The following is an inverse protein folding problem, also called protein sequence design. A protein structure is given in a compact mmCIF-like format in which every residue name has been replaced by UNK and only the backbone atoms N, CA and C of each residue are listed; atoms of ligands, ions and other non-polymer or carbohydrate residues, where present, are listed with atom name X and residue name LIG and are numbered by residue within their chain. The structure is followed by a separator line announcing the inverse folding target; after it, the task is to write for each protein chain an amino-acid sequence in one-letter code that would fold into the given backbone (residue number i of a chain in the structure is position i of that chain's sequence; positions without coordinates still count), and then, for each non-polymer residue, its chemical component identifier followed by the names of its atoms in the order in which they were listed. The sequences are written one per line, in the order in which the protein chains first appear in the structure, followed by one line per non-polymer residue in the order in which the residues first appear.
data_IF_386895508321
#
_entry.id   IF_386895508321
#
_cell.length_a   1.000
_cell.length_b   1.000
_cell.length_c   1.000
_cell.angle_alpha   90.00
_cell.angle_beta   90.00
_cell.angle_gamma   90.00
#
_symmetry.space_group_name_H-M   'P 1'
#
loop_
_entity.id
_entity.type
_entity.pdbx_description
1 polymer ?
#
# COMPACT_ATOMS: atom_id res chain seq x y z
N UNK A 1 -6.19 50.64 11.67
CA UNK A 1 -5.62 49.92 13.33
C UNK A 1 -6.34 48.33 13.34
N UNK A 2 -6.75 47.80 13.43
CA UNK A 2 -5.40 46.60 13.25
C UNK A 2 -5.14 45.86 11.60
N UNK A 3 -3.63 45.27 11.34
CA UNK A 3 -3.24 44.37 10.97
C UNK A 3 -3.96 43.54 10.23
N UNK A 4 -3.13 43.04 9.20
CA UNK A 4 -2.42 42.99 7.98
C UNK A 4 -2.36 41.12 8.68
N UNK A 5 -2.38 40.37 7.48
CA UNK A 5 -1.72 39.02 7.46
C UNK A 5 -1.19 39.59 5.74
N UNK A 6 0.27 38.95 6.44
CA UNK A 6 1.57 39.12 5.30
C UNK A 6 1.57 37.59 5.11
N UNK A 7 0.67 36.87 4.37
CA UNK A 7 1.32 35.76 3.61
C UNK A 7 2.56 36.06 2.39
N UNK A 8 3.53 35.55 2.85
CA UNK A 8 4.61 35.21 1.84
C UNK A 8 4.31 34.37 0.45
N UNK A 9 4.52 34.99 -0.59
CA UNK A 9 4.51 34.99 -1.54
C UNK A 9 5.55 34.19 -2.65
N UNK A 10 5.76 32.83 -2.09
CA UNK A 10 7.13 31.77 -3.14
C UNK A 10 6.70 31.18 -3.92
N UNK A 11 5.05 30.72 -4.38
CA UNK A 11 4.73 29.80 -5.10
C UNK A 11 3.48 30.04 -5.94
N UNK A 12 3.78 31.53 -6.29
CA UNK A 12 2.73 31.81 -7.25
C UNK A 12 3.25 31.62 -8.75
N UNK A 13 3.27 30.14 -9.35
CA UNK A 13 3.29 30.33 -10.72
C UNK A 13 4.16 28.59 -10.59
N UNK A 14 3.45 27.90 -10.17
CA UNK A 14 3.68 26.61 -10.49
C UNK A 14 1.62 25.51 -9.96
N UNK A 15 1.42 25.28 -11.52
CA UNK A 15 -0.09 24.62 -11.59
C UNK A 15 0.09 23.41 -10.39
N UNK A 16 -0.77 23.73 -9.35
CA UNK A 16 -0.91 23.16 -8.42
C UNK A 16 -1.50 21.34 -8.59
N UNK A 17 -0.68 20.38 -8.68
CA UNK A 17 -0.34 19.64 -8.85
C UNK A 17 -0.38 18.79 -7.23
N UNK A 18 -1.10 19.45 -6.44
CA UNK A 18 -0.86 18.97 -5.19
C UNK A 18 -1.48 17.37 -4.76
N UNK A 19 -1.22 16.33 -5.42
CA UNK A 19 -1.16 14.87 -4.93
C UNK A 19 -2.29 14.59 -4.26
N UNK A 20 -3.40 14.84 -3.86
CA UNK A 20 -4.24 14.66 -3.50
C UNK A 20 -4.59 13.10 -2.80
N UNK A 21 -3.92 12.12 -2.63
CA UNK A 21 -4.12 11.43 -2.16
C UNK A 21 -4.36 11.24 -0.62
N UNK A 22 -5.35 10.73 -0.35
CA UNK A 22 -5.67 10.20 1.16
C UNK A 22 -5.06 9.16 1.74
N UNK A 23 -5.23 7.29 0.74
CA UNK A 23 -4.74 6.52 1.25
C UNK A 23 -2.84 6.46 2.01
N UNK A 24 -2.56 6.58 2.79
CA UNK A 24 -0.95 6.68 3.62
C UNK A 24 -0.68 7.29 3.63
N UNK A 25 -1.26 8.75 2.74
CA UNK A 25 -0.71 10.26 3.78
C UNK A 25 -1.70 10.54 4.82
N UNK A 26 -2.67 10.09 5.03
CA UNK A 26 -3.58 10.39 6.19
C UNK A 26 -3.75 9.20 6.74
N UNK A 27 -3.79 9.63 8.09
CA UNK A 27 -4.20 8.33 9.06
C UNK A 27 -6.02 8.01 8.75
N UNK A 28 -6.27 6.56 8.91
CA UNK A 28 -7.83 6.39 7.82
C UNK A 28 -8.02 5.04 8.46
N UNK A 29 -9.43 4.43 8.51
CA UNK A 29 -9.49 2.79 8.64
C UNK A 29 -9.94 2.62 7.41
N UNK A 30 -9.66 1.81 6.05
CA UNK A 30 -10.04 1.25 4.91
C UNK A 30 -11.02 0.05 4.99
N UNK A 31 -11.69 -0.34 4.18
CA UNK A 31 -11.78 -1.58 3.76
C UNK A 31 -12.00 -2.21 2.52
N UNK A 32 -11.73 -3.26 2.33
CA UNK A 32 -11.03 -3.94 1.27
C UNK A 32 -12.36 -5.41 0.70
N UNK A 33 -12.54 -4.93 -0.38
CA UNK A 33 -13.36 -5.83 -1.21
C UNK A 33 -12.78 -6.37 -2.90
N UNK A 34 -12.91 -7.57 -3.26
CA UNK A 34 -12.35 -7.65 -4.55
C UNK A 34 -11.92 -9.32 -4.22
N UNK A 35 -11.21 -9.77 -5.54
CA UNK A 35 -10.63 -11.32 -5.41
C UNK A 35 -9.38 -11.34 -4.99
N UNK A 36 -8.96 -12.61 -4.81
CA UNK A 36 -7.74 -13.64 -4.95
C UNK A 36 -7.32 -14.36 -5.64
N UNK A 37 -6.71 -14.26 -6.90
CA UNK A 37 -6.23 -15.01 -8.23
C UNK A 37 -5.48 -15.90 -8.21
N UNK A 38 -5.00 -17.44 -8.11
CA UNK A 38 -3.96 -17.67 -8.36
C UNK A 38 -3.86 -18.64 -9.36
N UNK A 39 -2.63 -19.23 -9.70
CA UNK A 39 -2.39 -20.14 -11.43
C UNK A 39 -3.62 -20.99 -11.87
N UNK A 40 -4.03 -21.93 -10.92
CA UNK A 40 -4.59 -23.29 -10.98
C UNK A 40 -6.41 -22.85 -10.17
N UNK A 41 -6.66 -22.03 -9.71
CA UNK A 41 -7.82 -21.92 -9.29
C UNK A 41 -8.96 -20.77 -10.08
N UNK A 42 -10.24 -20.82 -9.39
CA UNK A 42 -11.13 -19.62 -9.93
C UNK A 42 -10.80 -18.84 -8.82
N UNK A 43 -10.91 -17.27 -9.10
CA UNK A 43 -10.71 -15.80 -8.26
C UNK A 43 -11.70 -16.17 -7.09
N UNK A 44 -11.14 -16.30 -6.06
CA UNK A 44 -11.45 -16.28 -4.56
C UNK A 44 -11.90 -14.58 -4.30
N UNK A 45 -13.56 -14.98 -3.72
CA UNK A 45 -13.66 -13.41 -3.12
C UNK A 45 -12.80 -13.60 -1.92
N UNK A 46 -12.49 -11.75 -1.37
CA UNK A 46 -11.68 -11.94 -0.40
C UNK A 46 -12.57 -10.26 0.57
N UNK A 47 -12.04 -10.27 1.53
CA UNK A 47 -12.61 -8.60 2.21
C UNK A 47 -11.76 -8.42 2.82
N UNK A 48 -11.30 -7.41 3.01
CA UNK A 48 -10.43 -6.83 4.21
C UNK A 48 -10.45 -5.60 5.10
N UNK A 49 -9.77 -5.28 6.05
CA UNK A 49 -9.52 -4.06 6.76
C UNK A 49 -8.15 -3.75 6.68
N UNK A 50 -7.99 -2.18 6.36
CA UNK A 50 -6.46 -1.77 6.59
C UNK A 50 -6.59 -0.62 7.73
N UNK A 51 -5.88 -0.37 8.69
CA UNK A 51 -5.59 0.42 9.38
C UNK A 51 -4.23 1.33 8.96
N UNK A 52 -3.97 2.73 8.85
CA UNK A 52 -3.04 3.86 8.61
C UNK A 52 -3.09 4.63 9.89
N UNK A 53 -1.58 4.50 10.30
CA UNK A 53 -1.29 5.19 11.28
C UNK A 53 -0.10 6.08 11.34
N UNK A 54 -0.15 7.59 11.62
CA UNK A 54 1.23 8.68 11.31
C UNK A 54 1.64 8.73 12.79
N UNK A 55 2.77 8.56 12.89
CA UNK A 55 3.97 8.81 13.78
C UNK A 55 5.01 10.04 13.74
N UNK A 56 5.83 10.77 14.46
CA UNK A 56 6.01 11.95 13.91
C UNK A 56 7.83 11.32 13.39
N UNK A 57 8.39 12.63 12.98
CA UNK A 57 9.07 12.43 11.60
C UNK A 57 8.95 11.72 10.51
N UNK A 58 7.67 11.74 9.94
CA UNK A 58 7.19 11.14 8.64
C UNK A 58 7.13 9.91 8.77
N UNK A 59 6.98 8.96 9.75
CA UNK A 59 6.73 7.51 10.07
C UNK A 59 5.34 7.36 9.87
N UNK A 60 4.98 5.83 9.31
CA UNK A 60 3.96 5.81 9.38
C UNK A 60 3.60 4.19 9.64
N UNK A 61 2.59 3.73 9.93
CA UNK A 61 2.32 2.52 10.02
C UNK A 61 1.15 1.99 9.04
N UNK A 62 0.80 0.56 8.31
CA UNK A 62 -0.01 -0.02 8.19
C UNK A 62 -0.50 -1.22 8.62
N UNK A 63 -1.55 -1.54 8.78
CA UNK A 63 -1.96 -2.87 9.64
C UNK A 63 -2.97 -3.43 8.33
N UNK A 64 -3.16 -4.68 7.94
CA UNK A 64 -3.64 -5.12 6.71
C UNK A 64 -4.01 -6.49 7.36
N UNK A 65 -5.60 -6.76 7.44
CA UNK A 65 -6.22 -8.16 7.51
C UNK A 65 -6.94 -8.26 5.88
N UNK A 66 -6.54 -9.37 5.68
CA UNK A 66 -7.74 -9.66 4.49
C UNK A 66 -8.48 -11.72 4.66
N UNK A 67 -9.39 -11.71 4.59
CA UNK A 67 -10.19 -12.75 4.85
C UNK A 67 -10.90 -13.63 3.70
N UNK A 68 -10.54 -14.96 3.22
CA UNK A 68 -11.43 -15.83 2.17
C UNK A 68 -12.86 -15.58 2.64
N UNK A 69 -13.78 -15.58 1.84
CA UNK A 69 -15.39 -16.03 2.05
C UNK A 69 -15.13 -17.46 2.61
N UNK A 70 -14.33 -18.39 1.63
CA UNK A 70 -14.16 -19.58 2.13
C UNK A 70 -13.41 -20.26 3.32
N UNK A 71 -13.91 -20.79 4.49
CA UNK A 71 -13.59 -20.82 5.34
C UNK A 71 -11.89 -21.78 5.20
N UNK A 72 -11.44 -22.30 3.89
CA UNK A 72 -10.91 -23.44 3.79
C UNK A 72 -9.09 -22.63 3.70
N UNK A 73 -9.18 -21.33 3.85
CA UNK A 73 -7.80 -20.82 3.75
C UNK A 73 -7.79 -19.80 4.85
N UNK A 74 -6.69 -19.69 5.26
CA UNK A 74 -6.21 -19.12 6.77
C UNK A 74 -6.31 -17.23 6.00
N UNK A 75 -6.19 -16.58 7.19
CA UNK A 75 -6.31 -15.16 7.03
C UNK A 75 -4.60 -14.62 6.29
N UNK A 76 -4.88 -13.27 5.76
CA UNK A 76 -3.43 -12.85 5.28
C UNK A 76 -3.29 -11.65 6.55
N UNK A 77 -2.41 -11.47 6.87
CA UNK A 77 -1.87 -10.90 7.88
C UNK A 77 -1.07 -9.91 7.31
N UNK A 78 -0.94 -8.66 7.56
CA UNK A 78 -0.01 -8.07 7.04
C UNK A 78 0.53 -6.44 7.95
N UNK A 79 1.71 -6.29 8.38
CA UNK A 79 1.98 -5.37 9.38
C UNK A 79 3.13 -4.44 8.72
N UNK A 80 3.21 -3.01 8.50
CA UNK A 80 4.09 -2.75 7.67
C UNK A 80 4.71 -1.16 8.84
N UNK A 81 6.10 -0.76 8.47
CA UNK A 81 6.52 0.44 9.04
C UNK A 81 7.16 0.60 8.05
N UNK A 82 6.64 2.43 7.66
CA UNK A 82 7.56 3.06 6.93
C UNK A 82 8.13 4.61 7.18
N UNK A 83 9.12 5.07 6.03
CA UNK A 83 8.94 6.42 6.13
C UNK A 83 9.08 7.27 4.99
N UNK A 84 8.12 8.37 4.76
CA UNK A 84 8.12 8.76 3.76
C UNK A 84 9.69 9.75 3.62
N UNK A 85 10.17 10.01 2.32
CA UNK A 85 11.20 10.70 1.79
C UNK A 85 10.79 12.26 2.31
N UNK A 86 11.85 13.37 2.40
CA UNK A 86 11.47 14.87 2.68
C UNK A 86 10.50 15.39 1.81
N UNK A 87 10.66 14.84 0.46
CA UNK A 87 9.77 15.58 -0.81
C UNK A 87 8.39 14.85 -0.85
N UNK A 88 7.80 13.77 0.12
CA UNK A 88 7.00 13.16 0.12
C UNK A 88 5.90 12.90 -0.99
N UNK A 89 7.33 11.93 -1.71
CA UNK A 89 6.54 11.59 -3.24
C UNK A 89 7.19 9.87 -3.56
N UNK A 90 8.15 9.45 -2.30
CA UNK A 90 8.50 8.31 -2.10
C UNK A 90 8.96 7.56 -0.54
N UNK A 91 9.14 6.71 -0.40
CA UNK A 91 9.03 6.01 0.83
C UNK A 91 9.68 4.87 0.98
N UNK A 92 10.38 4.28 1.50
CA UNK A 92 10.47 2.84 2.20
C UNK A 92 10.17 2.38 3.72
N UNK A 93 9.49 0.80 3.36
CA UNK A 93 8.78 0.41 4.71
C UNK A 93 9.73 -0.97 4.57
N UNK A 94 9.02 -1.60 5.59
CA UNK A 94 9.43 -2.62 6.37
C UNK A 94 8.10 -3.54 6.56
N UNK A 95 7.82 -4.50 6.09
CA UNK A 95 6.44 -5.35 6.14
C UNK A 95 7.09 -6.61 6.57
N UNK A 96 6.31 -6.93 7.39
CA UNK A 96 5.96 -8.61 8.10
C UNK A 96 4.54 -8.91 7.56
N UNK A 97 4.60 -9.68 6.92
CA UNK A 97 3.36 -10.67 5.97
C UNK A 97 3.41 -11.78 6.34
N UNK A 98 2.10 -12.86 6.66
CA UNK A 98 2.13 -14.21 7.13
C UNK A 98 2.56 -15.22 6.38
N UNK A 99 2.48 -15.07 4.82
CA UNK A 99 2.93 -15.82 4.12
C UNK A 99 4.02 -15.91 3.69
N UNK A 100 4.38 -14.33 3.61
CA UNK A 100 6.16 -14.21 3.10
C UNK A 100 7.24 -13.89 3.79
N UNK A 101 6.77 -14.06 5.41
CA UNK A 101 7.53 -13.73 6.19
C UNK A 101 7.88 -12.14 6.55
N UNK A 102 9.20 -11.67 6.58
CA UNK A 102 9.85 -10.29 6.25
C UNK A 102 10.46 -10.14 5.07
N UNK A 103 9.40 -8.81 4.66
CA UNK A 103 9.99 -7.83 3.24
C UNK A 103 9.96 -7.03 3.46
N UNK A 104 10.72 -6.08 2.89
CA UNK A 104 11.58 -4.49 2.48
C UNK A 104 11.04 -4.14 1.43
N UNK A 105 10.55 -2.79 1.08
CA UNK A 105 10.27 -2.54 0.13
C UNK A 105 10.06 -1.01 -0.02
N UNK A 106 9.71 0.08 -1.37
CA UNK A 106 9.63 1.05 -1.22
C UNK A 106 8.38 1.57 -2.24
N UNK A 107 8.14 2.17 -2.35
CA UNK A 107 6.84 2.70 -2.68
C UNK A 107 7.12 4.27 -3.08
N UNK A 108 6.23 4.70 -4.53
CA UNK A 108 6.30 6.55 -5.12
C UNK A 108 4.49 6.39 -5.05
N UNK A 109 5.03 7.99 -4.84
CA UNK A 109 3.40 8.80 -4.83
C UNK A 109 3.38 9.29 -6.30
N UNK A 110 2.67 8.71 -7.01
CA UNK A 110 2.26 9.63 -8.09
C UNK A 110 1.29 10.45 -8.52
N UNK A 111 0.96 11.07 -9.20
CA UNK A 111 -0.51 12.15 -9.16
C UNK A 111 -1.84 11.29 -8.83
N UNK A 112 -1.94 9.99 -9.61
CA UNK A 112 -2.91 9.26 -9.54
C UNK A 112 -3.33 8.31 -9.04
N UNK A 113 -1.51 7.61 -9.10
CA UNK A 113 -1.04 6.63 -8.29
C UNK A 113 -0.56 5.76 -7.21
N UNK A 114 -0.46 5.49 -6.14
CA UNK A 114 0.16 4.86 -5.16
C UNK A 114 0.93 3.60 -5.59
N UNK A 115 2.44 3.53 -6.18
CA UNK A 115 2.64 2.44 -6.46
C UNK A 115 4.18 2.10 -5.89
N UNK A 116 3.59 0.83 -5.34
CA UNK A 116 4.85 0.01 -4.52
C UNK A 116 5.17 -1.53 -4.57
N UNK A 117 6.24 -1.98 -4.64
CA UNK A 117 6.99 -3.27 -4.65
C UNK A 117 8.19 -3.78 -3.13
N UNK A 118 8.15 -4.67 -2.93
CA UNK A 118 8.45 -5.26 -2.17
C UNK A 118 9.26 -6.85 -2.13
N UNK A 119 10.58 -6.99 -1.12
CA UNK A 119 11.11 -8.53 -1.74
C UNK A 119 11.50 -8.88 -0.40
N UNK A 120 11.09 -9.99 -0.69
CA UNK A 120 11.81 -10.78 0.73
C UNK A 120 13.42 -10.85 0.58
N UNK A 121 13.60 -10.61 2.23
CA UNK A 121 14.88 -10.65 3.13
C UNK A 121 15.29 -12.19 2.89
N UNK A 122 15.61 -13.38 1.90
CA UNK A 122 16.23 -14.08 2.04
C UNK A 122 16.78 -14.85 2.66
N UNK A 123 16.00 -15.32 3.98
CA UNK A 123 16.68 -16.21 4.63
C UNK A 123 16.90 -17.52 4.09
N UNK A 124 18.09 -17.93 4.63
CA UNK A 124 18.98 -19.07 4.05
C UNK A 124 17.95 -20.56 3.95
N UNK A 125 17.16 -20.37 2.61
CA UNK A 125 17.07 -21.48 2.99
C UNK A 125 17.54 -22.58 1.45
N UNK A 126 17.10 -23.52 1.02
CA UNK A 126 17.61 -24.22 0.33
C UNK A 126 16.86 -24.29 -1.26
N UNK A 127 16.09 -23.45 -1.38
CA UNK A 127 14.97 -22.58 -2.57
C UNK A 127 15.48 -21.03 -2.64
N UNK A 128 16.06 -20.40 -3.11
CA UNK A 128 16.83 -19.18 -3.19
C UNK A 128 15.94 -18.29 -4.17
N UNK A 129 14.41 -18.93 -4.39
CA UNK A 129 13.55 -17.91 -5.18
C UNK A 129 13.42 -16.69 -4.14
N UNK A 130 14.03 -15.44 -4.61
CA UNK A 130 13.63 -14.62 -4.10
C UNK A 130 12.07 -14.10 -4.34
N UNK A 131 11.12 -14.28 -3.34
CA UNK A 131 9.80 -13.74 -3.25
C UNK A 131 10.02 -12.25 -3.35
N UNK A 132 9.16 -11.45 -4.37
CA UNK A 132 8.38 -10.18 -4.40
C UNK A 132 7.10 -9.90 -4.84
N UNK A 133 6.84 -8.75 -5.06
CA UNK A 133 5.56 -8.26 -5.32
C UNK A 133 5.48 -6.71 -5.32
N UNK A 134 4.22 -6.56 -6.01
CA UNK A 134 3.87 -5.08 -6.52
C UNK A 134 2.37 -4.99 -5.88
N UNK A 135 2.26 -3.71 -5.71
CA UNK A 135 1.03 -3.15 -5.46
C UNK A 135 0.84 -1.50 -6.25
N UNK A 136 -0.28 -1.70 -6.56
CA UNK A 136 -0.96 0.37 -7.37
C UNK A 136 -1.82 0.15 -6.85
N UNK A 137 -2.24 1.69 -6.41
CA UNK A 137 -3.57 1.71 -5.79
C UNK A 137 -3.53 3.22 -6.61
N UNK A 138 -4.40 3.00 -7.38
CA UNK A 138 -5.31 3.93 -7.85
C UNK A 138 -6.27 4.72 -7.92
N UNK A 139 -6.28 5.79 -7.52
CA UNK A 139 -7.10 7.02 -6.80
C UNK A 139 -8.54 6.81 -7.41
N UNK A 140 -9.27 6.76 -7.36
CA UNK A 140 -10.98 6.78 -7.65
C UNK A 140 -11.73 8.45 -7.34
N UNK A 141 -10.99 8.36 -5.59
CA UNK A 141 -11.29 9.64 -4.85
C UNK A 141 -10.97 9.44 -3.95
N UNK A 142 -11.20 11.01 -3.11
CA UNK A 142 -10.18 10.80 -1.61
C UNK A 142 -10.42 10.01 -0.74
N UNK A 143 -11.58 9.21 -1.31
CA UNK A 143 -12.41 8.68 -0.27
C UNK A 143 -12.20 6.74 -0.47
N UNK A 144 -11.95 6.28 -2.14
CA UNK A 144 -11.54 5.22 -3.09
C UNK A 144 -10.69 4.87 -3.89
N UNK A 145 -9.98 3.92 -3.58
CA UNK A 145 -9.06 3.56 -4.61
C UNK A 145 -9.39 2.12 -5.23
N UNK A 146 -8.99 1.81 -6.57
CA UNK A 146 -8.81 0.47 -6.88
C UNK A 146 -7.34 -0.16 -7.03
N UNK A 147 -7.20 -0.79 -5.52
CA UNK A 147 -5.75 -2.00 -5.76
C UNK A 147 -5.81 -2.92 -6.65
N UNK A 148 -4.50 -3.08 -7.48
CA UNK A 148 -3.94 -4.54 -8.04
C UNK A 148 -2.84 -4.39 -7.66
N UNK A 149 -2.11 -5.79 -7.85
CA UNK A 149 -1.06 -6.29 -7.11
C UNK A 149 -1.11 -7.42 -7.95
N UNK A 150 0.23 -8.35 -7.03
CA UNK A 150 0.40 -9.80 -7.31
C UNK A 150 1.77 -9.95 -6.85
N UNK A 151 2.04 -11.40 -6.14
CA UNK A 151 3.25 -11.70 -5.25
C UNK A 151 3.48 -12.59 -6.92
N UNK A 152 5.32 -12.75 -6.58
CA UNK A 152 5.97 -13.41 -7.56
C UNK A 152 6.86 -14.37 -6.61
N UNK A 153 7.62 -15.34 -7.40
CA UNK A 153 8.54 -16.49 -6.97
C UNK A 153 9.32 -16.82 -8.37
N UNK A 154 10.84 -15.94 -8.00
CA UNK A 154 11.26 -15.67 -9.44
C UNK A 154 10.63 -14.68 -10.61
N UNK A 155 10.77 -15.48 -11.44
CA UNK A 155 9.82 -14.87 -12.67
C UNK A 155 7.99 -15.07 -12.85
N UNK A 156 7.92 -16.00 -12.25
CA UNK A 156 6.19 -16.47 -11.90
C UNK A 156 5.64 -15.42 -11.08
N UNK A 157 4.46 -15.17 -11.68
CA UNK A 157 3.19 -14.65 -10.97
C UNK A 157 2.58 -15.44 -10.39
N UNK A 158 3.10 -16.03 -8.64
CA UNK A 158 2.30 -16.74 -8.15
C UNK A 158 0.53 -16.97 -7.62
N UNK A 159 -0.01 -15.47 -7.87
CA UNK A 159 -0.88 -14.69 -7.13
C UNK A 159 -1.11 -13.48 -7.61
N UNK A 160 -2.43 -12.91 -7.52
CA UNK A 160 -3.33 -11.76 -8.32
C UNK A 160 -3.83 -11.07 -7.25
N UNK A 161 -4.19 -9.68 -6.91
CA UNK A 161 -5.17 -9.02 -5.70
C UNK A 161 -5.40 -8.30 -6.82
N UNK A 162 -6.89 -7.96 -6.83
CA UNK A 162 -7.43 -7.11 -7.29
C UNK A 162 -8.78 -6.66 -6.76
N UNK A 163 -8.98 -5.25 -6.31
CA UNK A 163 -9.72 -4.68 -5.15
C UNK A 163 -10.05 -3.51 -4.96
N UNK A 164 -11.71 -3.63 -4.59
CA UNK A 164 -11.45 -1.67 -3.92
C UNK A 164 -11.74 -1.63 -2.46
N UNK A 165 -10.55 -0.57 -2.43
CA UNK A 165 -10.52 0.49 -0.84
C UNK A 165 -11.72 1.27 -0.74
N UNK A 166 -12.65 1.45 0.03
CA UNK A 166 -13.16 2.11 0.86
C UNK A 166 -12.80 2.74 1.72
N UNK A 167 -12.46 4.17 2.16
CA UNK A 167 -12.53 4.69 3.68
C UNK A 167 -13.82 4.97 4.62
N UNK A 168 -13.59 4.28 5.60
CA UNK A 168 -14.66 3.91 7.15
C UNK A 168 -14.93 5.00 8.02
#
# INVERSE_FOLDING_TARGET
MYSAFTGHPKYAGIRDCSVAHSFLLEPGKWTLQGAWLTRDALPLPIKGKILVAWKPGNCFMVATKLSFLEETQDDIVMQSRGRMTAQERQYTFVLQHSRLGKVEGEGWIAPETIVQRYWGLGEKRPDPQRRSGFETLRQISPERYYLSGGEMAGHYLTSTLEAELTRQ
#
